data_IF_052301186487
#
_entry.id   IF_052301186487
#
_cell.length_a   1.000
_cell.length_b   1.000
_cell.length_c   1.000
_cell.angle_alpha   90.00
_cell.angle_beta   90.00
_cell.angle_gamma   90.00
#
_symmetry.space_group_name_H-M   'P 1'
#
loop_
_entity.id
_entity.type
_entity.pdbx_description
1 polymer ?
#
# COMPACT_ATOMS: atom_id res chain seq x y z
N UNK A 1 -64.22 36.76 -4.94
CA UNK A 1 -62.88 36.58 -4.79
C UNK A 1 -62.29 35.86 -3.95
N UNK A 2 -62.16 34.42 -3.80
CA UNK A 2 -60.93 33.98 -3.04
C UNK A 2 -60.05 32.95 -4.13
N UNK A 3 -59.00 33.37 -3.69
CA UNK A 3 -58.04 32.61 -5.37
C UNK A 3 -56.97 31.97 -4.69
N UNK A 4 -57.15 30.37 -3.97
CA UNK A 4 -56.15 29.73 -3.56
C UNK A 4 -54.98 29.19 -4.29
N UNK A 5 -53.55 29.90 -4.38
CA UNK A 5 -52.85 29.62 -5.03
C UNK A 5 -52.11 28.31 -4.29
N UNK A 6 -52.09 27.05 -5.02
CA UNK A 6 -51.53 26.04 -4.48
C UNK A 6 -49.88 25.59 -5.33
N UNK A 7 -49.15 26.30 -3.98
CA UNK A 7 -47.80 25.99 -4.49
C UNK A 7 -47.47 24.87 -4.34
N UNK A 8 -47.27 24.31 -5.63
CA UNK A 8 -46.72 22.91 -5.69
C UNK A 8 -44.90 22.49 -5.05
N UNK A 9 -44.34 22.50 -3.97
CA UNK A 9 -42.76 22.05 -3.73
C UNK A 9 -42.44 21.25 -4.33
N UNK A 10 -42.33 20.97 -6.04
CA UNK A 10 -41.43 20.28 -6.53
C UNK A 10 -39.69 20.18 -5.62
N UNK A 11 -39.87 18.99 -4.61
CA UNK A 11 -38.58 18.78 -4.54
C UNK A 11 -37.72 18.11 -5.02
N UNK A 12 -37.23 18.52 -6.06
CA UNK A 12 -35.67 17.79 -6.77
C UNK A 12 -35.18 16.80 -5.62
N UNK A 13 -35.39 15.52 -5.42
CA UNK A 13 -34.56 14.56 -5.36
C UNK A 13 -33.41 14.66 -6.33
N UNK A 14 -32.10 15.33 -5.84
CA UNK A 14 -31.21 14.95 -6.36
C UNK A 14 -30.79 13.91 -6.08
N UNK A 15 -30.88 12.57 -6.97
CA UNK A 15 -29.82 10.97 -7.02
C UNK A 15 -29.00 11.89 -7.13
N UNK A 16 -28.10 12.36 -5.99
CA UNK A 16 -26.34 11.73 -6.03
C UNK A 16 -26.07 10.36 -7.09
N UNK A 17 -25.96 10.66 -8.32
CA UNK A 17 -25.31 9.83 -8.84
C UNK A 17 -24.10 9.55 -7.79
N UNK A 18 -23.94 8.99 -6.95
CA UNK A 18 -22.07 8.27 -6.46
C UNK A 18 -21.53 8.27 -8.00
N UNK A 19 -20.60 9.34 -7.67
CA UNK A 19 -19.40 8.99 -8.81
C UNK A 19 -18.84 8.02 -8.07
N UNK A 20 -18.60 6.53 -9.06
CA UNK A 20 -17.92 5.43 -8.87
C UNK A 20 -16.58 5.99 -8.03
N UNK A 21 -16.15 6.09 -6.88
CA UNK A 21 -15.14 6.30 -6.16
C UNK A 21 -14.09 5.29 -6.79
N UNK A 22 -12.96 5.08 -7.23
CA UNK A 22 -11.53 4.71 -7.44
C UNK A 22 -11.20 4.48 -6.05
N UNK A 23 -10.64 3.22 -6.10
CA UNK A 23 -9.92 2.77 -4.57
C UNK A 23 -8.25 2.95 -5.00
N UNK A 24 -8.28 4.18 -5.39
CA UNK A 24 -6.84 4.41 -5.66
C UNK A 24 -6.10 5.44 -5.04
N UNK A 25 -5.36 5.09 -3.83
CA UNK A 25 -5.34 6.41 -2.73
C UNK A 25 -3.16 6.69 -3.62
N UNK A 26 -2.89 7.84 -3.39
CA UNK A 26 -1.15 8.06 -3.64
C UNK A 26 -0.65 8.50 -2.22
N UNK A 27 0.47 8.41 -1.99
CA UNK A 27 1.20 9.26 -0.93
C UNK A 27 2.43 9.62 -1.70
N UNK A 28 3.03 10.77 -1.40
CA UNK A 28 4.69 10.52 -1.91
C UNK A 28 5.51 9.77 -0.15
N UNK A 29 6.40 9.85 -0.27
CA UNK A 29 7.59 9.77 0.91
C UNK A 29 7.16 10.94 1.86
N UNK A 30 7.92 11.54 1.13
CA UNK A 30 7.85 13.12 2.19
C UNK A 30 6.72 13.63 2.60
N UNK A 31 5.05 13.42 2.03
CA UNK A 31 4.17 13.30 3.03
C UNK A 31 3.68 12.38 4.05
N UNK A 32 4.08 11.33 3.76
CA UNK A 32 4.17 10.41 4.74
C UNK A 32 5.16 10.85 5.80
N UNK A 33 6.26 11.18 5.29
CA UNK A 33 7.57 11.56 6.67
C UNK A 33 6.87 12.52 7.18
N UNK A 34 6.18 13.30 7.05
CA UNK A 34 5.99 15.31 7.50
C UNK A 34 4.89 14.67 8.23
N UNK A 35 3.86 13.38 8.68
CA UNK A 35 2.81 13.07 8.78
C UNK A 35 3.38 12.51 10.14
N UNK A 36 4.64 11.87 9.91
CA UNK A 36 4.92 10.72 10.95
C UNK A 36 5.74 11.43 12.28
N UNK A 37 6.42 12.38 11.77
CA UNK A 37 7.10 13.41 12.50
C UNK A 37 5.67 13.93 13.39
N UNK A 38 5.04 14.34 13.17
CA UNK A 38 3.19 15.06 13.70
C UNK A 38 3.29 13.70 15.03
N UNK A 39 3.14 13.00 13.95
CA UNK A 39 2.05 11.21 14.92
C UNK A 39 3.42 10.98 15.84
N UNK A 40 4.63 11.13 15.89
CA UNK A 40 5.90 10.94 16.75
C UNK A 40 6.18 11.94 17.63
N UNK A 41 5.66 13.32 17.29
CA UNK A 41 5.73 13.80 18.02
C UNK A 41 7.30 14.68 18.09
N UNK A 42 8.20 14.52 16.65
CA UNK A 42 9.31 15.05 17.29
C UNK A 42 9.27 16.34 16.32
N UNK A 43 10.34 17.36 17.25
CA UNK A 43 10.26 18.43 17.58
C UNK A 43 11.21 18.98 15.81
N UNK A 44 10.57 20.09 15.99
CA UNK A 44 11.53 20.79 14.53
C UNK A 44 13.09 20.76 14.72
N UNK A 45 14.10 20.88 15.59
CA UNK A 45 15.34 20.73 15.98
C UNK A 45 15.93 19.51 15.46
N UNK A 46 15.04 18.50 15.85
CA UNK A 46 15.23 17.16 15.96
C UNK A 46 14.80 16.21 14.95
N UNK A 47 14.15 17.43 13.92
CA UNK A 47 13.10 16.45 12.69
C UNK A 47 14.23 17.12 11.25
N UNK A 48 15.21 18.02 11.06
CA UNK A 48 15.95 18.36 10.48
C UNK A 48 16.76 17.82 9.44
N UNK A 49 17.49 16.60 10.06
CA UNK A 49 18.12 15.65 9.98
C UNK A 49 17.47 14.78 8.62
N UNK A 50 15.96 14.31 9.15
CA UNK A 50 15.37 13.88 8.33
C UNK A 50 14.37 14.23 7.21
N UNK A 51 14.33 15.16 7.23
CA UNK A 51 14.32 16.64 6.40
C UNK A 51 15.09 16.80 5.18
N UNK A 52 16.23 16.85 5.46
CA UNK A 52 17.60 16.36 4.85
C UNK A 52 17.76 14.94 3.98
N UNK A 53 16.99 13.73 4.55
CA UNK A 53 16.92 12.61 4.07
C UNK A 53 18.19 12.28 4.42
N UNK A 54 18.76 12.21 5.88
CA UNK A 54 19.10 11.72 6.88
C UNK A 54 18.91 10.73 7.75
N UNK A 55 19.36 9.72 7.57
CA UNK A 55 18.36 8.11 8.60
C UNK A 55 19.68 7.90 9.46
N UNK A 56 20.12 7.99 10.82
CA UNK A 56 20.97 7.31 11.76
C UNK A 56 20.31 6.25 12.60
N UNK A 57 21.98 5.40 11.78
CA UNK A 57 21.46 3.81 12.54
C UNK A 57 20.89 3.85 14.10
N UNK A 58 19.99 4.38 14.41
CA UNK A 58 18.85 5.22 16.05
C UNK A 58 18.07 4.56 16.00
N UNK A 59 17.38 4.44 17.19
CA UNK A 59 16.07 4.19 17.64
C UNK A 59 15.10 4.92 17.15
N UNK A 60 15.38 6.46 17.00
CA UNK A 60 14.56 7.44 16.48
C UNK A 60 13.98 7.10 14.71
N UNK A 61 14.87 7.31 13.88
CA UNK A 61 15.19 6.94 12.60
C UNK A 61 14.42 5.47 12.52
N UNK A 62 14.71 3.93 13.26
CA UNK A 62 13.78 3.40 13.17
C UNK A 62 12.43 3.27 12.99
N UNK A 63 12.11 3.91 14.16
CA UNK A 63 10.95 4.62 14.54
C UNK A 63 9.82 5.07 13.68
N UNK A 64 10.37 6.01 12.76
CA UNK A 64 10.20 6.99 11.99
C UNK A 64 10.05 6.12 10.69
N UNK A 65 10.98 5.72 10.24
CA UNK A 65 10.76 4.97 9.08
C UNK A 65 9.93 3.82 9.34
N UNK A 66 9.44 3.12 10.17
CA UNK A 66 8.55 2.20 10.33
C UNK A 66 7.00 2.84 10.71
N UNK A 67 6.36 3.94 10.94
CA UNK A 67 6.09 4.90 10.85
C UNK A 67 5.60 5.25 8.75
N UNK A 68 6.13 5.51 8.27
CA UNK A 68 6.62 5.89 7.28
C UNK A 68 5.88 4.85 6.35
N UNK A 69 7.00 3.72 6.44
CA UNK A 69 6.53 2.70 5.87
C UNK A 69 5.22 2.29 5.61
N UNK A 70 4.40 2.32 7.21
CA UNK A 70 2.97 1.98 7.42
C UNK A 70 1.87 2.84 6.75
N UNK A 71 2.62 4.33 6.49
CA UNK A 71 1.36 5.61 5.80
C UNK A 71 1.92 4.96 4.48
N UNK A 72 2.77 4.11 3.99
CA UNK A 72 2.86 4.33 2.55
C UNK A 72 2.54 2.69 2.09
N UNK A 73 1.37 2.05 2.91
CA UNK A 73 1.53 0.40 2.95
C UNK A 73 2.40 -0.46 2.93
N UNK A 74 3.78 -0.17 2.15
CA UNK A 74 4.58 -0.99 2.56
C UNK A 74 5.10 -2.10 3.32
N UNK A 75 4.34 -1.94 4.62
CA UNK A 75 4.29 -3.17 5.36
C UNK A 75 2.85 -2.94 5.99
N UNK A 76 2.56 -4.58 5.61
CA UNK A 76 0.93 -5.22 5.69
C UNK A 76 0.67 -5.33 7.41
N UNK A 77 0.19 -4.62 8.07
CA UNK A 77 0.00 -5.43 9.73
C UNK A 77 -0.83 -6.18 9.98
N UNK A 78 -1.43 -6.72 9.35
CA UNK A 78 -2.62 -8.04 9.50
C UNK A 78 -2.03 -8.83 9.16
N UNK A 79 -1.06 -9.08 7.83
CA UNK A 79 -0.49 -9.95 7.64
C UNK A 79 1.25 -10.25 8.02
N UNK A 80 1.60 -9.31 8.69
CA UNK A 80 3.05 -9.23 9.39
C UNK A 80 3.99 -9.16 8.37
N UNK A 81 3.93 -8.21 7.22
CA UNK A 81 4.74 -8.78 5.88
C UNK A 81 5.23 -7.66 4.94
N UNK A 82 6.17 -7.44 5.26
CA UNK A 82 7.09 -6.22 3.92
C UNK A 82 6.79 -6.45 2.66
N UNK A 83 6.37 -5.71 1.87
CA UNK A 83 5.95 -5.54 0.23
C UNK A 83 7.17 -4.87 -0.11
N UNK A 84 8.30 -5.10 -0.73
CA UNK A 84 9.72 -4.94 -0.80
C UNK A 84 9.23 -4.33 -2.43
N UNK A 85 8.25 -4.52 -3.30
CA UNK A 85 8.24 -4.14 -4.55
C UNK A 85 7.54 -2.71 -4.23
N UNK A 86 6.75 -2.71 -3.37
CA UNK A 86 5.85 -1.37 -2.96
C UNK A 86 6.99 -0.18 -2.46
N UNK A 87 8.13 -0.66 -1.73
CA UNK A 87 9.64 0.15 -1.03
C UNK A 87 9.66 0.66 -2.39
N UNK A 88 10.35 -0.25 -3.49
CA UNK A 88 10.66 0.24 -4.71
C UNK A 88 10.37 1.26 -5.52
N UNK A 89 8.83 1.56 -5.68
CA UNK A 89 8.42 2.57 -5.93
C UNK A 89 8.61 3.49 -5.41
N UNK A 90 8.95 4.10 -4.48
CA UNK A 90 9.66 5.17 -3.70
C UNK A 90 11.01 5.32 -3.86
N UNK A 91 12.03 4.51 -4.64
CA UNK A 91 13.39 4.56 -5.10
C UNK A 91 13.37 5.39 -6.25
N UNK A 92 14.04 6.13 -6.91
CA UNK A 92 14.35 6.00 -8.12
C UNK A 92 16.35 5.72 -8.44
N UNK A 93 16.50 4.81 -9.16
CA UNK A 93 17.99 4.03 -9.16
C UNK A 93 18.79 5.53 -9.64
N UNK A 94 19.90 5.04 -9.58
CA UNK A 94 20.94 6.01 -9.92
C UNK A 94 21.27 5.90 -11.42
N UNK A 95 20.85 6.49 -12.35
CA UNK A 95 21.20 6.30 -13.66
C UNK A 95 22.67 5.64 -14.32
N UNK A 96 23.80 6.08 -13.80
CA UNK A 96 25.23 6.08 -13.72
C UNK A 96 25.19 4.67 -13.48
N UNK A 97 24.66 4.29 -12.16
CA UNK A 97 24.58 2.78 -11.23
C UNK A 97 23.64 1.72 -11.85
N UNK A 98 24.57 0.70 -12.59
CA UNK A 98 24.41 -0.29 -13.22
C UNK A 98 24.70 -1.72 -12.38
N UNK A 99 24.67 -1.72 -11.20
CA UNK A 99 25.19 -2.49 -10.15
C UNK A 99 24.05 -2.42 -8.48
N UNK A 100 23.08 -1.67 -9.02
CA UNK A 100 21.97 -0.96 -8.02
C UNK A 100 21.31 -2.41 -7.23
N UNK A 101 20.73 -2.77 -8.54
CA UNK A 101 19.72 -3.93 -8.19
C UNK A 101 20.60 -5.24 -7.46
N UNK A 102 21.45 -5.80 -8.00
CA UNK A 102 22.26 -6.72 -7.35
C UNK A 102 23.08 -6.44 -6.54
N UNK A 103 23.28 -5.09 -5.88
CA UNK A 103 23.73 -4.66 -4.36
C UNK A 103 22.51 -4.52 -3.56
N UNK A 104 21.28 -3.99 -3.75
CA UNK A 104 20.30 -4.09 -3.45
C UNK A 104 20.18 -5.42 -2.78
N UNK A 105 19.78 -6.24 -3.73
CA UNK A 105 19.76 -7.78 -3.51
C UNK A 105 19.93 -8.24 -2.45
N UNK A 106 21.01 -8.52 -3.00
CA UNK A 106 22.48 -9.09 -1.77
C UNK A 106 21.64 -8.50 -0.57
N UNK A 107 22.07 -7.16 -0.34
CA UNK A 107 21.51 -6.63 0.92
C UNK A 107 20.44 -7.04 1.63
N UNK A 108 19.48 -7.27 0.51
CA UNK A 108 17.87 -7.61 1.02
C UNK A 108 18.24 -8.84 1.80
N UNK A 109 18.45 -10.16 1.50
CA UNK A 109 19.03 -11.18 1.85
C UNK A 109 19.43 -11.38 3.40
N UNK A 110 19.73 -9.83 4.09
CA UNK A 110 20.58 -10.57 5.06
C UNK A 110 19.23 -8.96 6.18
N UNK A 111 18.37 -9.44 5.62
CA UNK A 111 17.20 -8.53 6.11
C UNK A 111 16.37 -9.50 7.20
N UNK A 112 16.70 -8.98 8.41
CA UNK A 112 15.60 -10.12 9.33
C UNK A 112 14.38 -10.58 9.28
N UNK A 113 13.74 -11.89 9.39
CA UNK A 113 12.29 -12.04 9.66
C UNK A 113 11.81 -11.39 10.58
N UNK A 114 10.83 -10.87 10.35
CA UNK A 114 9.54 -9.85 10.92
C UNK A 114 9.18 -10.76 12.31
N UNK A 115 9.20 -11.87 11.67
CA UNK A 115 8.63 -13.26 12.76
C UNK A 115 9.67 -13.24 14.12
N UNK A 116 10.94 -12.95 13.93
CA UNK A 116 11.85 -13.21 14.83
C UNK A 116 11.72 -12.52 16.00
N UNK A 117 10.91 -12.20 16.61
CA UNK A 117 10.65 -11.15 17.56
C UNK A 117 10.17 -12.35 18.83
N UNK A 118 11.12 -11.60 19.55
CA UNK A 118 11.16 -12.71 21.27
C UNK A 118 10.00 -12.73 21.81
N UNK A 119 9.29 -13.66 22.32
CA UNK A 119 7.47 -13.63 23.46
C UNK A 119 7.53 -12.30 24.00
N UNK A 120 9.03 -11.82 24.64
CA UNK A 120 9.38 -10.57 25.52
C UNK A 120 9.38 -9.30 25.06
N UNK A 121 9.59 -8.87 23.58
CA UNK A 121 10.13 -7.97 22.67
C UNK A 121 8.31 -7.27 22.78
N UNK A 122 9.00 -5.95 22.48
CA UNK A 122 7.53 -5.02 22.32
C UNK A 122 6.60 -5.06 21.30
N UNK A 123 5.83 -5.06 21.55
CA UNK A 123 4.97 -5.29 19.67
C UNK A 123 5.24 -4.66 18.76
N UNK A 124 5.67 -5.52 17.60
CA UNK A 124 6.39 -4.41 16.47
C UNK A 124 7.95 -4.32 16.48
N UNK A 125 8.63 -4.71 17.29
CA UNK A 125 10.28 -4.71 17.71
C UNK A 125 10.69 -5.39 16.28
N UNK A 126 10.15 -6.70 16.09
CA UNK A 126 11.16 -7.52 14.90
C UNK A 126 10.90 -6.70 13.55
N UNK A 127 9.34 -6.48 13.35
CA UNK A 127 9.21 -5.54 12.01
C UNK A 127 9.26 -4.24 11.99
N UNK A 128 9.96 -3.48 13.12
CA UNK A 128 10.35 -2.26 13.18
C UNK A 128 12.14 -2.54 12.61
N UNK A 129 13.08 -3.42 13.45
CA UNK A 129 14.00 -3.72 12.83
C UNK A 129 14.18 -4.23 11.45
N UNK A 130 13.21 -4.89 10.87
CA UNK A 130 12.93 -5.87 9.46
C UNK A 130 12.84 -4.44 8.47
N UNK A 131 12.02 -3.79 8.40
CA UNK A 131 11.65 -2.79 7.92
C UNK A 131 12.79 -1.57 7.96
N UNK A 132 13.53 -0.96 9.08
CA UNK A 132 14.72 -0.43 8.89
C UNK A 132 15.82 -1.10 8.13
N UNK A 133 16.32 -2.00 8.41
CA UNK A 133 17.46 -2.75 7.22
C UNK A 133 16.80 -3.21 5.92
N UNK A 134 15.55 -3.31 5.31
CA UNK A 134 15.44 -3.17 4.07
C UNK A 134 15.39 -2.04 3.56
N UNK A 135 14.76 -0.95 4.42
CA UNK A 135 14.81 0.82 4.00
C UNK A 135 16.37 0.92 3.37
N UNK A 136 17.33 0.62 4.42
CA UNK A 136 19.46 0.56 4.28
C UNK A 136 19.04 0.46 3.40
N UNK A 137 18.75 -1.02 2.74
CA UNK A 137 19.38 -1.41 1.81
C UNK A 137 18.89 -0.50 0.13
N UNK A 138 17.78 -0.18 0.31
CA UNK A 138 17.35 0.74 -0.76
C UNK A 138 18.82 1.63 -0.93
N UNK A 139 18.41 2.64 0.33
CA UNK A 139 18.71 3.88 0.84
C UNK A 139 20.36 4.19 0.49
N UNK A 140 20.75 3.11 0.11
CA UNK A 140 22.59 2.81 0.24
C UNK A 140 22.67 2.25 -1.20
N UNK A 141 21.72 1.45 -1.89
CA UNK A 141 21.89 0.38 -3.12
C UNK A 141 21.69 0.80 -4.21
N UNK A 142 20.04 1.47 -3.82
CA UNK A 142 19.33 1.07 -4.57
C UNK A 142 19.30 2.63 -5.84
N UNK A 143 19.62 4.05 -4.73
CA UNK A 143 19.38 5.51 -5.10
C UNK A 143 18.46 6.25 -4.84
N UNK A 144 18.12 7.10 -5.08
CA UNK A 144 17.40 8.29 -4.42
C UNK A 144 15.81 8.21 -3.93
N UNK A 145 15.59 8.71 -2.77
CA UNK A 145 14.38 8.95 -2.72
C UNK A 145 13.30 9.51 -3.64
N UNK A 146 12.28 9.09 -4.15
CA UNK A 146 11.64 9.42 -5.25
C UNK A 146 10.61 10.45 -4.96
N UNK A 147 10.51 11.52 -5.17
CA UNK A 147 9.48 13.05 -5.37
C UNK A 147 8.41 12.23 -5.83
N UNK A 148 7.81 11.85 -6.69
CA UNK A 148 6.47 11.97 -6.97
C UNK A 148 5.82 10.52 -5.76
N UNK A 149 4.49 10.86 -5.97
CA UNK A 149 3.67 9.86 -5.08
C UNK A 149 3.16 8.74 -5.96
N UNK A 150 3.95 7.83 -5.62
CA UNK A 150 3.51 6.47 -6.03
C UNK A 150 1.76 6.31 -6.07
N UNK A 151 0.75 5.24 -6.94
CA UNK A 151 -0.30 4.94 -6.12
C UNK A 151 -0.07 3.65 -5.01
N UNK A 152 -0.60 3.99 -4.02
CA UNK A 152 -0.31 3.20 -2.70
C UNK A 152 -1.29 1.56 -3.37
N UNK A 153 -0.66 0.65 -2.59
CA UNK A 153 -0.88 -0.87 -3.31
C UNK A 153 -2.31 -0.66 -2.03
N UNK A 154 -3.56 -1.54 -2.35
CA UNK A 154 -5.03 -1.63 -1.71
C UNK A 154 -4.55 -2.40 0.05
N UNK A 155 -5.57 -1.99 1.14
CA UNK A 155 -5.22 -3.11 1.79
C UNK A 155 -6.44 -3.87 1.65
N UNK A 156 -6.54 -4.74 2.29
CA UNK A 156 -6.68 -6.30 2.48
C UNK A 156 -8.69 -5.80 2.54
N UNK A 157 -9.18 -5.19 3.49
CA UNK A 157 -10.32 -4.48 3.40
C UNK A 157 -10.55 -3.78 2.34
N UNK A 158 -10.07 -2.88 1.67
CA UNK A 158 -10.67 -1.74 0.56
C UNK A 158 -10.58 -3.18 -0.24
N UNK A 159 -9.35 -3.89 -1.10
CA UNK A 159 -9.77 -5.12 -2.26
C UNK A 159 -11.03 -5.82 -1.53
N UNK A 160 -11.00 -5.76 -0.52
CA UNK A 160 -12.20 -6.46 -0.31
C UNK A 160 -13.79 -5.81 -0.57
N UNK A 161 -13.49 -4.38 -0.11
CA UNK A 161 -15.06 -3.42 -0.60
C UNK A 161 -14.76 -3.46 -1.99
N UNK A 162 -13.46 -3.54 -3.13
CA UNK A 162 -13.84 -3.40 -4.26
C UNK A 162 -14.29 -4.68 -4.57
N UNK A 163 -13.89 -5.95 -4.28
CA UNK A 163 -14.67 -6.97 -4.97
C UNK A 163 -15.88 -7.49 -4.61
N UNK A 164 -16.36 -6.54 -3.39
CA UNK A 164 -18.23 -6.95 -3.40
C UNK A 164 -18.62 -5.84 -4.28
N UNK A 165 -18.20 -4.68 -4.28
CA UNK A 165 -18.49 -3.62 -5.33
C UNK A 165 -18.60 -3.98 -6.45
N UNK A 166 -17.55 -4.48 -7.44
CA UNK A 166 -17.51 -5.43 -8.32
C UNK A 166 -18.59 -6.03 -9.02
N UNK A 167 -18.29 -7.03 -7.77
CA UNK A 167 -19.51 -8.43 -8.24
C UNK A 167 -20.76 -7.60 -8.28
N UNK A 168 -21.46 -6.11 -7.59
CA UNK A 168 -22.82 -5.65 -7.78
C UNK A 168 -22.99 -4.88 -8.55
N UNK A 169 -22.12 -4.60 -9.26
CA UNK A 169 -21.85 -4.06 -10.64
C UNK A 169 -21.93 -4.73 -11.88
N UNK A 170 -21.80 -6.07 -12.29
CA UNK A 170 -21.43 -7.44 -13.16
C UNK A 170 -22.67 -8.12 -12.97
N UNK A 171 -23.35 -7.80 -11.68
CA UNK A 171 -24.53 -8.95 -10.96
C UNK A 171 -23.94 -10.02 -11.15
N UNK A 172 -22.72 -10.23 -10.31
CA UNK A 172 -21.95 -11.70 -10.16
C UNK A 172 -22.79 -12.21 -8.45
N UNK A 173 -23.30 -12.94 -8.12
CA UNK A 173 -23.85 -13.51 -6.94
C UNK A 173 -22.52 -13.39 -5.50
N UNK A 174 -22.51 -12.60 -4.77
CA UNK A 174 -21.83 -12.36 -3.85
C UNK A 174 -21.74 -13.73 -3.04
N UNK A 175 -22.09 -14.66 -2.72
CA UNK A 175 -21.76 -16.13 -2.27
C UNK A 175 -20.63 -16.63 -2.74
N UNK A 176 -20.43 -16.57 -4.63
CA UNK A 176 -19.15 -16.77 -4.95
C UNK A 176 -18.02 -16.13 -4.19
N UNK A 177 -17.77 -14.79 -4.07
CA UNK A 177 -16.64 -13.99 -3.63
C UNK A 177 -16.47 -14.95 -1.77
N UNK A 178 -17.44 -15.75 -1.17
CA UNK A 178 -17.15 -16.64 0.18
C UNK A 178 -16.53 -17.67 -0.24
N UNK A 179 -17.13 -18.43 -1.24
CA UNK A 179 -16.34 -19.49 -1.51
C UNK A 179 -15.88 -19.76 -2.70
N UNK A 180 -14.70 -19.13 -3.09
CA UNK A 180 -13.56 -18.74 -3.75
C UNK A 180 -13.47 -19.95 -5.07
N UNK A 181 -13.71 -20.61 -4.43
CA UNK A 181 -13.74 -22.48 -5.34
C UNK A 181 -13.84 -22.36 -7.14
N UNK A 182 -14.84 -21.87 -7.22
CA UNK A 182 -15.43 -21.62 -8.45
C UNK A 182 -15.34 -20.58 -9.30
N UNK A 183 -15.18 -19.14 -8.48
CA UNK A 183 -15.47 -18.10 -8.67
C UNK A 183 -14.49 -18.04 -10.67
N UNK A 184 -13.02 -18.68 -10.97
CA UNK A 184 -12.51 -18.86 -11.62
C UNK A 184 -13.21 -18.90 -13.28
N UNK A 185 -14.63 -20.26 -12.53
CA UNK A 185 -14.60 -20.93 -13.98
C UNK A 185 -16.35 -20.57 -14.29
N UNK A 186 -16.63 -19.63 -13.24
CA UNK A 186 -17.36 -18.69 -13.83
C UNK A 186 -17.82 -17.51 -15.10
N UNK A 187 -19.01 -17.88 -15.86
CA UNK A 187 -19.00 -16.57 -17.03
C UNK A 187 -17.99 -15.29 -17.08
N UNK A 188 -18.79 -14.69 -15.97
CA UNK A 188 -18.78 -13.30 -15.68
C UNK A 188 -17.39 -13.50 -15.04
N UNK A 189 -16.37 -14.09 -14.72
CA UNK A 189 -15.17 -13.82 -13.55
C UNK A 189 -14.51 -12.77 -14.52
N UNK A 190 -14.12 -12.67 -15.89
CA UNK A 190 -12.92 -11.77 -16.48
C UNK A 190 -13.42 -10.38 -16.88
N UNK A 191 -14.90 -10.21 -16.55
CA UNK A 191 -15.59 -8.98 -16.39
C UNK A 191 -14.95 -8.36 -15.03
N UNK A 192 -15.03 -9.22 -13.63
CA UNK A 192 -14.80 -9.53 -12.34
C UNK A 192 -13.42 -9.01 -11.99
N UNK A 193 -12.75 -9.61 -12.53
CA UNK A 193 -11.37 -9.38 -12.38
C UNK A 193 -10.80 -8.29 -12.99
N UNK A 194 -11.01 -7.88 -14.43
CA UNK A 194 -10.85 -6.78 -15.05
C UNK A 194 -11.85 -5.50 -13.94
N UNK A 195 -12.85 -5.39 -13.48
CA UNK A 195 -13.09 -4.81 -12.56
C UNK A 195 -12.28 -4.37 -11.31
N UNK A 196 -12.43 -5.69 -10.73
CA UNK A 196 -11.29 -5.42 -9.59
C UNK A 196 -10.01 -4.43 -9.87
N UNK A 197 -8.97 -5.03 -10.60
CA UNK A 197 -7.83 -4.40 -11.11
C UNK A 197 -8.17 -2.99 -11.60
N UNK A 198 -9.11 -2.34 -12.54
CA UNK A 198 -9.73 -0.99 -12.83
C UNK A 198 -9.85 0.06 -11.43
N UNK A 199 -10.85 -0.82 -10.80
CA UNK A 199 -10.71 -0.15 -9.42
C UNK A 199 -10.14 0.23 -8.11
N UNK A 200 -8.97 -0.66 -8.03
CA UNK A 200 -7.75 -0.87 -7.56
C UNK A 200 -6.90 -0.23 -7.24
N UNK A 201 -6.34 0.18 -8.85
CA UNK A 201 -5.00 0.64 -9.27
C UNK A 201 -3.82 -0.15 -9.66
N UNK A 202 -4.25 -1.78 -9.19
CA UNK A 202 -3.72 -2.96 -9.30
C UNK A 202 -3.04 -3.00 -11.04
N UNK A 203 -2.62 -1.88 -11.89
CA UNK A 203 -2.22 -1.93 -13.12
C UNK A 203 -0.91 -1.97 -13.47
N UNK A 204 -0.76 -3.47 -13.17
CA UNK A 204 0.51 -4.42 -13.53
C UNK A 204 0.22 -5.28 -13.05
N UNK A 205 -0.46 -6.34 -12.77
CA UNK A 205 -0.53 -8.05 -12.49
C UNK A 205 -1.20 -7.85 -13.95
N UNK A 206 -0.68 -8.28 -15.15
CA UNK A 206 0.02 -9.16 -15.91
C UNK A 206 0.56 -10.55 -15.12
N UNK A 207 -0.07 -11.71 -15.43
CA UNK A 207 0.56 -12.69 -14.59
C UNK A 207 1.29 -13.19 -16.06
N UNK A 208 2.48 -12.41 -15.96
CA UNK A 208 3.62 -12.47 -16.86
C UNK A 208 4.71 -12.41 -15.83
N UNK A 209 5.53 -13.53 -16.48
CA UNK A 209 6.51 -14.27 -15.96
C UNK A 209 8.03 -13.01 -15.90
N UNK A 210 8.52 -12.84 -14.91
CA UNK A 210 9.78 -12.48 -15.16
C UNK A 210 10.07 -10.43 -14.09
N UNK A 211 10.13 -10.71 -13.12
CA UNK A 211 11.48 -9.25 -12.48
C UNK A 211 10.91 -9.16 -11.32
N UNK A 212 12.09 -9.40 -10.74
CA UNK A 212 12.43 -9.34 -8.77
C UNK A 212 11.59 -10.48 -8.72
N UNK A 213 12.91 -11.41 -8.08
CA UNK A 213 12.57 -12.78 -6.68
C UNK A 213 11.91 -12.60 -5.56
N UNK A 214 10.24 -12.60 -6.03
CA UNK A 214 9.72 -12.21 -5.26
C UNK A 214 9.71 -13.18 -3.92
N UNK A 215 10.41 -13.22 -3.08
CA UNK A 215 10.84 -13.34 -1.66
C UNK A 215 9.72 -13.94 -1.18
N UNK A 216 9.49 -15.34 -1.61
CA UNK A 216 8.65 -16.30 -0.95
C UNK A 216 7.98 -16.13 0.40
N UNK A 217 6.26 -15.59 0.08
CA UNK A 217 5.30 -15.52 1.12
C UNK A 217 4.33 -16.03 0.14
N UNK A 218 4.52 -17.53 -0.44
CA UNK A 218 3.09 -18.10 -0.26
C UNK A 218 3.51 -19.10 1.08
N UNK A 219 2.31 -18.77 2.01
CA UNK A 219 2.30 -19.40 3.12
C UNK A 219 0.45 -18.39 3.58
N UNK A 220 -0.97 -18.97 3.41
CA UNK A 220 -1.03 -20.26 3.25
C UNK A 220 -2.74 -19.43 2.70
N UNK A 221 -3.43 -19.89 1.66
CA UNK A 221 -4.95 -19.70 1.46
C UNK A 221 -4.96 -20.89 1.24
N UNK A 222 -5.22 -22.11 1.95
CA UNK A 222 -6.19 -23.21 2.00
C UNK A 222 -7.50 -22.85 2.78
#
# INVERSE_FOLDING_TARGET
>A
MYSYAVTLIFGALVFETGAFRHHILSKSWDEAQSDCLEYLRIDAPESEPFLERRYEDDQSSRELIFCVVLNLRVYEPTLRTIRVEAMRQFFQPDDNDTMYVNRTNECLLTVPSVLDSSPCSTPYSGAIEAVYEMFRCFYHYYGNINRNAPELPPTVLELHQVQQECAELIGLPQQLLCNRTHLKEHPLYQKFARCVVLRSGLSGLEFGTDSIKTAKVINTLS
#
